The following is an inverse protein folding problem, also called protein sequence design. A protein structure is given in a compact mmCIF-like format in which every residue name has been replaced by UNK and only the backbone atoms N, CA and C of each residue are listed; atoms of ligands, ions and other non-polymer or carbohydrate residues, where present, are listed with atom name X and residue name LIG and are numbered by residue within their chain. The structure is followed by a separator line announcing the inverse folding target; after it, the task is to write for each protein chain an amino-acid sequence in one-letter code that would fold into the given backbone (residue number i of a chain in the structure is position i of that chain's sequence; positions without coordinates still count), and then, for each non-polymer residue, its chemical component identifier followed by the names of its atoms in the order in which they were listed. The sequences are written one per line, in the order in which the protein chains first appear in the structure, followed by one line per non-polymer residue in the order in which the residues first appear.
data_IF_772091447535
#
_entry.id   IF_772091447535
#
_cell.length_a   1.000
_cell.length_b   1.000
_cell.length_c   1.000
_cell.angle_alpha   90.00
_cell.angle_beta   90.00
_cell.angle_gamma   90.00
#
_symmetry.space_group_name_H-M   'P 1'
#
loop_
_entity.id
_entity.type
_entity.pdbx_description
1 polymer ?
#
# COMPACT_ATOMS: atom_id res chain seq x y z
N UNK A 1 -9.12 -2.40 8.67
CA UNK A 1 -8.89 -1.09 8.43
C UNK A 1 -9.56 -0.87 6.90
N UNK A 2 -11.09 -0.81 6.78
CA UNK A 2 -11.55 -0.74 5.38
C UNK A 2 -10.48 -0.03 4.46
N UNK A 3 -10.67 -0.06 3.14
CA UNK A 3 -10.47 0.54 1.60
C UNK A 3 -11.12 2.17 2.20
N UNK A 4 -12.20 1.61 2.17
CA UNK A 4 -12.70 3.25 2.84
C UNK A 4 -12.11 4.25 3.76
N UNK A 5 -11.67 3.74 5.00
CA UNK A 5 -10.99 4.48 6.26
C UNK A 5 -9.27 4.41 5.75
N UNK A 6 -8.85 3.88 4.83
CA UNK A 6 -7.25 3.75 4.57
C UNK A 6 -7.23 5.46 2.97
N UNK A 7 -8.21 5.31 2.14
CA UNK A 7 -8.53 6.22 1.33
C UNK A 7 -8.68 7.42 2.05
N UNK A 8 -9.44 7.76 2.97
CA UNK A 8 -9.97 8.49 3.61
C UNK A 8 -8.87 9.50 4.77
N UNK A 9 -8.27 8.38 5.33
CA UNK A 9 -7.02 8.35 6.66
C UNK A 9 -6.13 9.28 5.42
N UNK A 10 -5.63 8.84 4.49
CA UNK A 10 -4.53 9.17 3.04
C UNK A 10 -4.97 10.50 2.19
N UNK A 11 -6.20 10.46 2.09
CA UNK A 11 -6.94 11.67 1.11
C UNK A 11 -7.48 12.38 1.51
N UNK A 12 -7.70 12.29 3.10
CA UNK A 12 -8.53 13.58 3.48
C UNK A 12 -7.41 13.91 4.80
N UNK A 13 -6.63 13.57 4.94
CA UNK A 13 -5.23 13.79 5.88
C UNK A 13 -4.34 14.80 5.73
N UNK A 14 -5.09 15.41 4.51
CA UNK A 14 -4.48 17.12 3.80
C UNK A 14 -2.96 17.27 4.51
N UNK A 15 -2.13 16.17 4.68
CA UNK A 15 -0.72 16.39 5.18
C UNK A 15 0.30 16.83 3.56
N UNK A 16 0.01 15.97 2.99
CA UNK A 16 0.64 16.29 1.46
C UNK A 16 -0.94 17.00 0.83
N UNK A 17 -0.23 17.66 0.13
CA UNK A 17 -1.52 19.05 -0.05
C UNK A 17 -2.08 18.34 -1.18
N UNK A 18 -3.62 18.67 -1.12
CA UNK A 18 -4.53 18.63 -2.40
C UNK A 18 -3.94 19.34 -3.90
N UNK A 19 -2.28 19.30 -3.55
CA UNK A 19 -1.98 20.14 -4.43
C UNK A 19 -1.64 18.77 -5.88
N UNK A 20 -1.55 17.48 -5.39
CA UNK A 20 -1.18 16.47 -6.47
C UNK A 20 -2.46 16.18 -7.45
N UNK A 21 -1.54 16.23 -8.71
CA UNK A 21 -2.63 16.09 -10.04
C UNK A 21 -3.36 14.97 -10.17
N UNK A 22 -2.66 13.75 -9.52
CA UNK A 22 -3.64 12.77 -9.33
C UNK A 22 -5.03 12.65 -8.34
N UNK A 23 -4.86 13.67 -7.21
CA UNK A 23 -5.87 13.88 -6.36
C UNK A 23 -7.05 14.78 -7.09
N UNK A 24 -6.28 15.60 -7.20
CA UNK A 24 -7.16 16.88 -8.13
C UNK A 24 -8.06 16.50 -9.33
N UNK A 25 -7.17 15.49 -10.02
CA UNK A 25 -7.96 15.35 -11.54
C UNK A 25 -9.16 14.15 -11.15
N UNK A 26 -9.41 12.93 -9.90
CA UNK A 26 -9.98 11.66 -10.26
C UNK A 26 -10.40 11.59 -8.68
N UNK A 27 -10.20 12.29 -7.83
CA UNK A 27 -10.75 12.78 -6.23
C UNK A 27 -11.37 14.07 -6.18
N UNK A 28 -11.24 14.68 -7.56
CA UNK A 28 -11.47 16.33 -7.32
C UNK A 28 -13.29 16.47 -7.67
N UNK A 29 -13.89 15.46 -7.96
CA UNK A 29 -15.31 15.29 -7.97
C UNK A 29 -15.88 15.15 -6.67
N UNK A 30 -15.39 14.40 -5.95
CA UNK A 30 -15.88 13.91 -4.55
C UNK A 30 -15.92 14.75 -3.32
N UNK A 31 -13.99 15.41 -3.72
CA UNK A 31 -13.89 16.37 -2.35
C UNK A 31 -14.45 17.39 -3.02
N UNK A 32 -15.21 18.00 -3.93
CA UNK A 32 -15.51 19.42 -4.64
C UNK A 32 -16.94 19.57 -3.95
N UNK A 33 -17.44 17.87 -3.92
CA UNK A 33 -19.17 17.77 -3.42
C UNK A 33 -19.07 18.03 -1.69
N UNK A 34 -18.08 18.28 -1.25
CA UNK A 34 -18.11 18.24 -0.12
C UNK A 34 -17.04 19.33 0.88
N UNK A 35 -16.49 20.41 -0.05
CA UNK A 35 -16.03 21.82 -0.24
C UNK A 35 -14.50 21.47 0.43
N UNK A 36 -14.41 20.53 0.13
CA UNK A 36 -12.93 19.92 0.28
C UNK A 36 -11.20 20.18 -0.85
N UNK A 37 -12.07 20.72 -1.64
CA UNK A 37 -10.92 21.27 -2.98
C UNK A 37 -11.97 22.69 -3.62
N UNK A 38 -11.13 23.48 -3.91
CA UNK A 38 -11.60 24.66 -5.01
C UNK A 38 -11.53 23.84 -6.68
N UNK A 39 -12.60 24.69 -7.10
CA UNK A 39 -12.66 24.13 -7.78
C UNK A 39 -12.01 25.02 -9.37
N UNK A 40 -10.68 24.63 -9.75
CA UNK A 40 -9.63 25.35 -10.10
C UNK A 40 -9.83 25.06 -12.25
N UNK A 41 -10.88 25.45 -12.81
CA UNK A 41 -11.07 25.02 -14.21
C UNK A 41 -9.64 25.30 -15.38
N UNK A 42 -8.76 26.14 -14.88
CA UNK A 42 -7.39 26.27 -15.13
C UNK A 42 -6.45 25.19 -15.33
N UNK A 43 -7.07 24.03 -14.82
CA UNK A 43 -6.66 22.34 -14.62
C UNK A 43 -7.20 21.46 -15.10
N UNK A 44 -6.57 20.62 -15.95
CA UNK A 44 -7.69 19.19 -16.38
C UNK A 44 -8.70 18.84 -14.85
N UNK A 45 -9.49 18.64 -14.83
CA UNK A 45 -10.96 18.32 -14.11
C UNK A 45 -11.54 17.09 -14.42
N UNK A 46 -11.57 15.77 -13.38
CA UNK A 46 -12.58 14.85 -14.64
C UNK A 46 -14.01 14.62 -13.63
N UNK A 47 -14.86 15.06 -14.29
CA UNK A 47 -16.51 14.95 -13.36
C UNK A 47 -17.29 13.83 -13.34
N UNK A 48 -16.66 12.81 -13.74
CA UNK A 48 -16.94 11.61 -13.60
C UNK A 48 -16.20 11.23 -12.47
N UNK A 49 -17.00 10.75 -11.17
CA UNK A 49 -16.25 10.29 -10.30
C UNK A 49 -15.60 8.44 -10.77
N UNK A 50 -14.19 8.31 -10.70
CA UNK A 50 -13.48 7.09 -11.19
C UNK A 50 -14.04 6.01 -10.33
N UNK A 51 -14.14 4.74 -9.99
CA UNK A 51 -15.24 4.02 -9.31
C UNK A 51 -14.17 3.79 -7.87
N UNK A 52 -12.62 3.76 -8.06
CA UNK A 52 -11.71 3.63 -7.02
C UNK A 52 -12.43 4.71 -5.40
N UNK A 53 -12.72 6.19 -6.50
CA UNK A 53 -12.96 7.47 -5.67
C UNK A 53 -14.51 7.39 -5.10
N UNK A 54 -15.57 6.78 -5.85
CA UNK A 54 -16.59 6.56 -5.71
C UNK A 54 -16.62 5.47 -3.66
N UNK A 55 -15.63 4.87 -3.44
CA UNK A 55 -15.24 4.63 -2.94
C UNK A 55 -15.25 6.06 -1.06
N UNK A 56 -14.99 6.68 -1.44
CA UNK A 56 -14.65 8.35 -0.98
C UNK A 56 -15.92 8.33 -0.23
N UNK A 57 -16.33 8.55 -1.72
CA UNK A 57 -17.88 9.05 -1.53
C UNK A 57 -18.97 8.27 -0.50
N UNK A 58 -18.27 6.72 -0.91
CA UNK A 58 -19.65 6.03 0.42
C UNK A 58 -19.09 5.81 1.62
N UNK A 59 -17.75 6.49 1.92
CA UNK A 59 -16.93 6.18 3.32
C UNK A 59 -17.49 7.78 4.14
N UNK A 60 -18.32 8.63 3.37
CA UNK A 60 -17.94 10.01 3.85
C UNK A 60 -19.82 9.85 4.18
N UNK A 61 -20.23 9.38 3.42
CA UNK A 61 -22.15 8.85 3.54
C UNK A 61 -22.00 7.96 4.64
N UNK A 62 -20.86 6.60 4.73
CA UNK A 62 -21.34 5.90 6.31
C UNK A 62 -21.06 6.20 7.32
N UNK A 63 -20.56 7.25 7.60
CA UNK A 63 -19.66 7.76 8.94
C UNK A 63 -20.70 9.19 8.90
N UNK A 64 -21.70 9.49 8.13
CA UNK A 64 -22.54 10.64 8.60
C UNK A 64 -21.17 11.77 8.24
N UNK A 65 -20.55 12.06 7.79
CA UNK A 65 -19.39 13.00 7.75
C UNK A 65 -19.83 14.13 6.52
N UNK A 66 -20.75 13.90 5.82
CA UNK A 66 -21.45 15.27 4.90
C UNK A 66 -21.49 16.54 5.29
N UNK A 67 -21.67 17.00 6.54
CA UNK A 67 -22.03 17.96 7.30
C UNK A 67 -20.83 18.64 7.93
N UNK A 68 -19.91 17.48 7.82
CA UNK A 68 -18.47 18.29 8.96
C UNK A 68 -17.67 19.46 8.22
N UNK A 69 -17.78 20.78 8.95
CA UNK A 69 -16.85 21.58 8.70
C UNK A 69 -15.59 21.58 8.16
N UNK A 70 -15.65 22.22 6.93
CA UNK A 70 -14.17 22.05 5.91
C UNK A 70 -12.75 22.34 6.81
N UNK A 71 -12.83 22.93 7.96
CA UNK A 71 -12.31 23.28 9.28
C UNK A 71 -11.50 21.74 9.85
N UNK A 72 -12.68 21.13 10.52
CA UNK A 72 -12.19 19.95 11.10
C UNK A 72 -11.38 18.75 9.94
N UNK A 73 -12.40 18.86 8.80
CA UNK A 73 -11.60 17.68 7.62
C UNK A 73 -9.63 18.10 7.75
N UNK A 74 -9.69 19.78 7.54
CA UNK A 74 -8.19 20.19 8.06
C UNK A 74 -7.68 19.56 9.36
N UNK A 75 -8.09 19.53 10.07
CA UNK A 75 -8.12 19.42 11.51
C UNK A 75 -7.86 17.89 12.19
N UNK A 76 -7.33 17.12 11.11
CA UNK A 76 -7.20 15.92 10.73
C UNK A 76 -7.64 14.79 11.58
N UNK A 77 -7.22 14.98 13.17
CA UNK A 77 -7.41 14.54 14.35
C UNK A 77 -9.18 14.33 14.59
N UNK A 78 -9.93 14.89 14.24
CA UNK A 78 -10.96 15.14 14.86
C UNK A 78 -12.09 14.10 13.63
N UNK A 79 -11.83 14.50 12.38
CA UNK A 79 -12.53 13.28 11.46
C UNK A 79 -11.80 11.90 11.35
N UNK A 80 -10.52 12.10 11.86
CA UNK A 80 -9.82 10.70 12.10
C UNK A 80 -10.80 10.24 13.41
N UNK A 81 -10.67 10.56 14.66
CA UNK A 81 -11.83 10.30 15.71
C UNK A 81 -12.78 9.33 15.61
N UNK A 82 -13.57 10.54 14.56
CA UNK A 82 -15.08 10.18 14.11
C UNK A 82 -15.26 9.06 13.55
N UNK A 83 -14.11 8.66 12.48
CA UNK A 83 -14.02 7.59 11.54
C UNK A 83 -13.48 6.26 12.66
N UNK A 84 -12.77 6.70 12.89
CA UNK A 84 -12.09 5.85 14.27
C UNK A 84 -12.97 4.96 15.23
N UNK A 85 -14.37 5.70 15.49
CA UNK A 85 -15.09 5.31 16.14
C UNK A 85 -16.59 4.42 15.44
N UNK A 86 -16.54 5.12 14.85
CA UNK A 86 -17.53 4.38 14.01
C UNK A 86 -17.05 3.17 12.87
N UNK A 87 -15.94 3.07 12.37
CA UNK A 87 -15.32 1.92 11.39
C UNK A 87 -14.67 0.70 11.81
N UNK A 88 -15.52 -0.51 12.23
CA UNK A 88 -15.10 -1.40 12.85
C UNK A 88 -13.91 -2.24 11.41
N UNK A 89 -13.13 -2.39 12.64
CA UNK A 89 -11.74 -2.77 11.95
C UNK A 89 -12.18 -4.11 11.10
N UNK A 90 -12.21 -4.02 10.22
CA UNK A 90 -11.82 -5.36 8.82
C UNK A 90 -10.78 -6.84 9.63
N UNK A 91 -11.49 -7.67 9.90
CA UNK A 91 -10.72 -9.12 10.12
C UNK A 91 -9.89 -9.66 8.97
N UNK A 92 -8.60 -10.04 9.03
CA UNK A 92 -7.88 -10.19 7.74
C UNK A 92 -7.99 -11.89 8.01
N UNK A 93 -8.62 -12.85 6.97
CA UNK A 93 -8.67 -13.66 7.27
C UNK A 93 -7.40 -14.88 7.80
N UNK A 94 -7.45 -15.63 7.91
CA UNK A 94 -6.62 -16.70 8.67
C UNK A 94 -5.87 -16.07 10.13
N UNK A 95 -6.12 -14.40 10.39
CA UNK A 95 -5.44 -14.27 11.50
C UNK A 95 -6.56 -13.47 12.69
N UNK A 96 -5.94 -13.88 13.59
CA UNK A 96 -6.99 -13.48 15.18
C UNK A 96 -7.29 -12.25 14.66
N UNK A 97 -8.27 -11.87 15.83
CA UNK A 97 -8.33 -9.92 15.66
C UNK A 97 -7.55 -8.99 16.70
N UNK A 98 -6.23 -9.72 17.52
CA UNK A 98 -5.50 -8.98 17.91
C UNK A 98 -4.67 -8.72 16.99
N UNK A 99 -4.42 -10.04 15.60
CA UNK A 99 -3.59 -9.64 15.07
C UNK A 99 -3.52 -8.89 14.05
N UNK A 100 -4.83 -8.90 13.31
CA UNK A 100 -5.54 -7.85 12.44
C UNK A 100 -5.25 -6.69 13.18
N UNK A 101 -5.47 -6.07 13.96
CA UNK A 101 -5.40 -4.70 14.56
C UNK A 101 -4.04 -4.57 14.73
N UNK A 102 -2.85 -5.69 15.35
CA UNK A 102 -1.83 -5.24 14.64
C UNK A 102 -1.07 -4.90 13.71
N UNK A 103 -1.73 -5.75 12.31
CA UNK A 103 -1.75 -5.69 10.86
C UNK A 103 -1.65 -3.94 10.82
N UNK A 104 -2.79 -3.72 10.62
CA UNK A 104 -3.49 -2.31 10.10
C UNK A 104 -2.74 -0.95 10.99
N UNK A 105 -2.31 -1.65 12.40
CA UNK A 105 -0.74 -0.56 12.96
C UNK A 105 -0.06 -0.60 11.69
N UNK A 106 0.49 -1.64 11.40
CA UNK A 106 1.85 -1.76 11.17
C UNK A 106 1.72 -1.05 9.34
N UNK A 107 0.73 -1.09 8.80
CA UNK A 107 -0.02 -0.86 7.67
C UNK A 107 0.01 0.66 7.58
N UNK A 108 0.25 1.58 8.68
CA UNK A 108 -0.25 2.93 8.35
C UNK A 108 1.23 3.54 9.36
N UNK A 109 2.02 2.66 9.73
CA UNK A 109 3.09 2.74 10.66
C UNK A 109 4.10 4.38 10.06
N UNK A 110 4.42 4.94 10.63
CA UNK A 110 4.90 6.95 10.47
C UNK A 110 5.96 7.05 9.59
N UNK A 111 7.33 5.60 10.26
CA UNK A 111 7.94 5.94 9.25
C UNK A 111 7.94 5.44 7.82
N UNK A 112 6.92 4.54 7.61
CA UNK A 112 6.71 4.23 6.14
C UNK A 112 6.64 5.40 4.79
N UNK A 113 6.88 5.25 3.90
CA UNK A 113 6.57 6.17 3.02
C UNK A 113 4.37 5.86 2.45
N UNK A 114 4.26 6.99 1.96
CA UNK A 114 2.53 7.14 1.15
C UNK A 114 2.98 5.73 0.61
N UNK A 115 3.92 5.54 -0.53
CA UNK A 115 3.92 4.62 -1.37
C UNK A 115 3.74 3.36 -1.21
N UNK A 116 4.78 3.14 0.49
CA UNK A 116 4.95 2.13 0.91
C UNK A 116 3.91 1.77 1.74
N UNK A 117 3.08 2.52 2.46
CA UNK A 117 1.66 2.16 3.13
C UNK A 117 0.88 1.70 1.86
N UNK A 118 0.69 2.36 0.81
CA UNK A 118 -0.61 1.99 -0.54
C UNK A 118 -0.12 0.28 -0.63
N UNK A 119 1.42 -0.37 -0.75
CA UNK A 119 1.86 -1.25 -1.08
C UNK A 119 1.48 -2.10 0.21
N UNK A 120 1.82 -1.69 0.89
CA UNK A 120 1.30 -2.91 2.15
C UNK A 120 -0.02 -2.63 2.93
N UNK A 121 -0.84 -1.88 2.42
CA UNK A 121 -2.45 -1.88 2.57
C UNK A 121 -2.97 -3.14 0.79
N UNK A 122 -2.73 -2.46 0.33
CA UNK A 122 -3.03 -3.29 -1.26
C UNK A 122 -3.03 -4.99 -0.81
N UNK A 123 -1.78 -5.23 -0.54
CA UNK A 123 -1.09 -6.44 -0.60
C UNK A 123 -1.67 -7.25 1.01
N UNK A 124 -2.17 -6.46 1.94
CA UNK A 124 -3.38 -7.23 2.95
C UNK A 124 -4.86 -7.47 2.45
N UNK A 125 -5.47 -5.94 1.40
CA UNK A 125 -6.53 -6.15 1.06
C UNK A 125 -6.75 -7.45 -0.10
N UNK A 126 -5.68 -7.96 -0.73
CA UNK A 126 -5.71 -8.65 -1.67
C UNK A 126 -5.89 -7.96 -2.92
N UNK A 127 -5.80 -6.37 -3.15
CA UNK A 127 -6.44 -5.60 -4.06
C UNK A 127 -4.55 -5.19 -5.09
N UNK A 128 -3.25 -5.94 -4.90
CA UNK A 128 -2.62 -5.50 -5.58
C UNK A 128 -2.78 -5.56 -6.96
N UNK A 129 -2.59 -5.05 -8.25
CA UNK A 129 -2.89 -5.52 -9.13
C UNK A 129 -2.27 -6.35 -10.30
N UNK A 130 -1.76 -7.50 -9.83
CA UNK A 130 -1.14 -9.26 -10.05
C UNK A 130 -1.68 -9.24 -11.43
N UNK A 131 -1.32 -10.61 -11.83
CA UNK A 131 -1.68 -10.98 -12.91
C UNK A 131 -3.03 -11.44 -12.84
N UNK A 132 -3.00 -11.79 -11.86
CA UNK A 132 -4.60 -12.81 -11.23
C UNK A 132 -5.41 -11.99 -10.70
N UNK A 133 -4.91 -11.05 -10.29
CA UNK A 133 -6.18 -9.75 -9.99
C UNK A 133 -6.28 -9.19 -11.28
N UNK A 134 -5.54 -8.85 -12.45
CA UNK A 134 -5.73 -8.40 -13.49
C UNK A 134 -7.16 -9.69 -14.58
N UNK A 135 -6.69 -10.36 -14.07
CA UNK A 135 -7.02 -11.67 -14.85
C UNK A 135 -8.81 -12.07 -14.91
N UNK A 136 -8.85 -12.28 -13.18
CA UNK A 136 -10.36 -11.76 -12.52
C UNK A 136 -11.13 -10.33 -13.07
N UNK A 137 -10.62 -9.67 -13.49
CA UNK A 137 -11.26 -8.86 -14.35
C UNK A 137 -11.24 -8.20 -15.56
N UNK A 138 -10.81 -9.26 -16.51
CA UNK A 138 -10.35 -9.45 -17.78
C UNK A 138 -9.53 -8.37 -18.45
N UNK A 139 -8.64 -8.16 -17.69
CA UNK A 139 -7.62 -7.16 -18.16
C UNK A 139 -6.27 -8.08 -18.98
N UNK A 140 -6.54 -8.92 -18.96
CA UNK A 140 -5.46 -9.83 -18.92
C UNK A 140 -5.68 -11.23 -19.45
N UNK A 141 -5.42 -12.03 -20.63
CA UNK A 141 -5.31 -13.51 -20.84
C UNK A 141 -4.72 -14.37 -20.03
N UNK A 142 -3.77 -13.90 -19.64
CA UNK A 142 -3.13 -15.14 -18.52
C UNK A 142 -2.71 -14.58 -17.48
N UNK A 143 -3.02 -15.07 -16.12
CA UNK A 143 -2.68 -14.95 -14.61
C UNK A 143 -1.20 -15.24 -14.58
N UNK A 144 -0.21 -16.03 -15.17
CA UNK A 144 1.14 -16.21 -15.12
C UNK A 144 1.72 -15.35 -14.82
N UNK A 145 3.33 -16.07 -13.78
CA UNK A 145 4.11 -14.96 -13.54
C UNK A 145 5.64 -14.86 -14.88
N UNK A 146 5.62 -13.95 -15.23
CA UNK A 146 6.62 -13.93 -16.74
C UNK A 146 7.83 -13.71 -16.48
N UNK A 147 8.53 -14.65 -15.23
CA UNK A 147 9.80 -14.56 -14.18
C UNK A 147 10.33 -15.77 -14.35
N UNK A 148 8.98 -16.87 -13.93
CA UNK A 148 9.18 -17.97 -13.79
C UNK A 148 8.86 -18.94 -15.16
N UNK A 149 9.64 -19.94 -15.78
CA UNK A 149 9.06 -20.57 -16.91
C UNK A 149 7.97 -21.98 -16.30
N UNK A 150 8.10 -21.85 -15.22
CA UNK A 150 7.11 -22.64 -14.05
C UNK A 150 5.79 -22.65 -14.52
N UNK A 151 4.95 -21.44 -15.11
CA UNK A 151 3.76 -21.32 -15.54
C UNK A 151 3.14 -20.90 -13.93
N UNK A 152 3.69 -20.66 -12.72
CA UNK A 152 3.03 -20.43 -11.73
C UNK A 152 2.29 -19.25 -11.73
N UNK A 153 1.06 -19.18 -11.04
CA UNK A 153 0.14 -17.95 -10.99
C UNK A 153 0.85 -16.78 -10.07
N UNK A 154 0.73 -15.57 -10.54
CA UNK A 154 1.23 -14.25 -10.40
C UNK A 154 -0.06 -13.85 -9.61
N UNK A 155 -0.01 -13.98 -8.14
CA UNK A 155 -0.69 -13.53 -7.09
C UNK A 155 0.16 -13.01 -5.90
N UNK A 156 -0.07 -12.10 -4.95
CA UNK A 156 0.85 -11.21 -3.93
C UNK A 156 1.81 -11.98 -3.45
N UNK A 157 1.56 -13.39 -2.98
CA UNK A 157 2.35 -14.42 -2.27
C UNK A 157 3.27 -14.60 -3.20
N UNK A 158 2.48 -14.94 -4.41
CA UNK A 158 3.83 -15.26 -5.02
C UNK A 158 5.29 -13.80 -5.84
N UNK A 159 4.45 -12.79 -5.90
CA UNK A 159 5.60 -11.42 -5.78
C UNK A 159 6.15 -11.08 -4.92
N UNK A 160 5.76 -11.75 -4.10
CA UNK A 160 6.35 -10.73 -2.46
C UNK A 160 7.41 -12.00 -1.83
N UNK A 161 6.46 -13.49 -2.27
CA UNK A 161 7.32 -14.81 -1.03
C UNK A 161 7.70 -16.05 -1.96
N UNK A 162 6.69 -16.24 -3.08
CA UNK A 162 7.10 -17.91 -3.58
C UNK A 162 8.00 -17.81 -4.75
N UNK A 163 8.25 -16.28 -5.19
CA UNK A 163 8.79 -16.35 -7.04
C UNK A 163 10.54 -16.56 -6.41
N UNK A 164 10.77 -17.40 -7.52
CA UNK A 164 12.20 -17.73 -7.13
C UNK A 164 13.04 -16.35 -7.89
N UNK A 165 12.50 -15.34 -8.20
CA UNK A 165 13.28 -13.93 -8.30
C UNK A 165 13.49 -13.66 -6.98
N UNK A 166 11.80 -13.36 -6.00
CA UNK A 166 11.73 -12.65 -4.79
C UNK A 166 12.83 -13.47 -3.69
N UNK A 167 12.84 -14.69 -4.09
CA UNK A 167 13.23 -15.25 -2.92
C UNK A 167 14.96 -15.45 -2.52
N UNK A 168 15.63 -14.91 -4.12
CA UNK A 168 17.03 -15.13 -3.75
C UNK A 168 17.23 -13.20 -3.81
N UNK A 169 16.22 -12.26 -3.77
CA UNK A 169 16.56 -11.23 -3.22
C UNK A 169 16.38 -10.91 -1.95
N UNK A 170 15.15 -11.56 -1.21
CA UNK A 170 15.27 -12.11 -0.03
C UNK A 170 16.93 -12.41 1.10
N UNK A 171 17.49 -13.53 0.09
CA UNK A 171 18.46 -14.62 0.38
C UNK A 171 19.85 -12.67 0.56
N UNK A 172 19.44 -11.89 -0.50
CA UNK A 172 20.50 -11.37 -0.50
C UNK A 172 20.66 -10.12 0.23
N UNK A 173 19.28 -9.86 0.79
CA UNK A 173 19.05 -9.01 1.64
C UNK A 173 19.40 -9.76 3.37
N UNK A 174 18.92 -10.86 3.48
CA UNK A 174 18.89 -11.36 5.37
C UNK A 174 20.02 -11.06 6.05
N UNK A 175 21.32 -11.31 5.39
CA UNK A 175 22.64 -10.88 6.18
C UNK A 175 22.47 -9.23 6.90
N UNK A 176 21.78 -8.33 5.85
CA UNK A 176 21.81 -7.17 6.60
C UNK A 176 20.44 -6.86 7.59
N UNK A 177 19.41 -7.32 6.85
CA UNK A 177 18.67 -7.91 8.27
C UNK A 177 18.82 -8.49 9.21
N UNK A 178 19.51 -9.18 9.01
CA UNK A 178 19.90 -9.83 10.64
C UNK A 178 20.99 -8.88 11.36
N UNK A 179 21.62 -8.49 10.18
CA UNK A 179 22.88 -7.48 11.16
C UNK A 179 22.01 -6.11 11.95
N UNK A 180 21.02 -5.72 11.30
CA UNK A 180 19.87 -4.28 11.91
C UNK A 180 18.92 -4.86 12.99
N UNK A 181 18.66 -5.71 12.52
CA UNK A 181 17.12 -6.55 13.62
C UNK A 181 17.25 -7.45 14.46
N UNK A 182 18.52 -8.27 14.30
CA UNK A 182 18.60 -9.94 14.92
C UNK A 182 17.60 -10.95 14.21
N UNK A 183 16.74 -10.85 13.12
CA UNK A 183 16.33 -11.64 12.44
C UNK A 183 16.95 -12.60 11.43
N UNK A 184 17.05 -14.13 12.27
CA UNK A 184 17.69 -14.64 11.06
C UNK A 184 17.34 -15.36 9.89
N UNK A 185 16.03 -15.43 10.38
CA UNK A 185 14.63 -15.95 9.40
C UNK A 185 13.68 -15.52 9.05
N UNK A 186 13.41 -14.99 8.03
CA UNK A 186 12.20 -14.01 7.64
C UNK A 186 11.37 -15.19 7.71
N UNK A 187 9.79 -14.63 7.77
CA UNK A 187 8.89 -15.41 7.84
C UNK A 187 7.74 -14.86 6.83
N UNK A 188 6.69 -15.96 6.22
CA UNK A 188 5.69 -14.71 5.35
C UNK A 188 4.98 -13.74 5.96
N UNK A 189 4.51 -13.95 7.27
CA UNK A 189 3.79 -13.31 8.11
C UNK A 189 4.46 -11.78 8.54
N UNK A 190 6.00 -12.23 8.93
CA UNK A 190 6.73 -10.84 9.26
C UNK A 190 6.74 -9.93 7.40
N UNK A 191 6.68 -10.74 6.49
CA UNK A 191 7.00 -10.24 4.92
C UNK A 191 5.68 -9.37 5.05
N UNK A 192 5.01 -9.82 4.72
CA UNK A 192 3.43 -9.25 4.47
C UNK A 192 2.56 -8.59 5.24
N UNK A 193 3.03 -9.08 6.33
CA UNK A 193 2.05 -8.24 7.41
C UNK A 193 2.83 -7.46 8.46
N UNK A 194 4.11 -7.90 8.75
CA UNK A 194 5.18 -7.21 9.96
C UNK A 194 4.63 -7.64 11.15
N UNK A 195 4.14 -8.99 10.91
CA UNK A 195 3.98 -10.37 12.67
C UNK A 195 5.19 -10.33 12.92
N UNK A 196 5.62 -10.32 13.79
CA UNK A 196 7.07 -10.14 14.33
C UNK A 196 7.47 -10.56 15.85
N UNK A 197 7.60 -11.10 16.26
CA UNK A 197 8.27 -11.46 18.14
C UNK A 197 8.93 -10.33 18.21
N UNK A 198 9.44 -9.32 17.25
CA UNK A 198 10.53 -8.17 17.75
C UNK A 198 9.64 -7.13 18.05
N UNK A 199 10.03 -5.79 19.27
CA UNK A 199 9.45 -5.24 19.70
C UNK A 199 10.28 -3.75 19.47
N UNK A 200 9.78 -2.68 19.66
CA UNK A 200 10.90 -1.32 19.01
C UNK A 200 10.76 -1.06 18.36
N UNK A 201 12.24 -0.32 18.53
CA UNK A 201 12.87 0.08 17.34
C UNK A 201 13.52 -0.97 16.13
N UNK A 202 13.78 -1.63 16.83
CA UNK A 202 13.83 -2.98 15.80
C UNK A 202 12.77 -3.77 14.43
N UNK A 203 11.87 -3.77 15.46
CA UNK A 203 10.74 -4.20 14.57
C UNK A 203 10.01 -3.12 13.30
N UNK A 204 10.48 -1.73 13.94
CA UNK A 204 10.19 -0.62 13.09
C UNK A 204 10.89 -0.85 11.59
N UNK A 205 12.34 -0.89 11.94
CA UNK A 205 13.37 -1.14 11.26
C UNK A 205 13.02 -2.48 10.70
N UNK A 206 13.24 -3.43 10.99
CA UNK A 206 12.42 -4.78 10.08
C UNK A 206 11.79 -4.54 9.25
N UNK A 207 10.10 -3.45 9.52
CA UNK A 207 9.51 -3.44 8.56
C UNK A 207 9.71 -2.28 7.58
N UNK A 208 10.57 -1.60 8.17
CA UNK A 208 11.02 -0.41 7.09
C UNK A 208 11.58 -1.07 5.49
N UNK A 209 12.46 -2.04 6.41
CA UNK A 209 13.31 -2.67 5.22
C UNK A 209 12.79 -3.58 4.32
N UNK A 210 11.34 -4.36 5.19
CA UNK A 210 10.55 -5.35 4.29
C UNK A 210 9.41 -4.61 3.21
N UNK A 211 9.50 -3.33 3.50
CA UNK A 211 8.66 -2.45 2.71
C UNK A 211 9.25 -2.02 1.52
N UNK A 212 10.85 -1.90 1.99
CA UNK A 212 11.98 -1.01 0.60
C UNK A 212 11.73 -2.58 -0.25
N UNK A 213 12.38 -3.73 0.24
CA UNK A 213 12.18 -4.61 -0.49
C UNK A 213 10.76 -4.85 -1.48
N UNK A 214 9.70 -5.13 -1.06
CA UNK A 214 8.40 -5.31 -1.34
C UNK A 214 8.27 -4.17 -2.25
N UNK A 215 8.65 -2.75 -2.41
CA UNK A 215 8.28 -1.53 -2.88
C UNK A 215 9.23 -2.38 -4.41
N UNK A 216 10.69 -2.01 -3.97
CA UNK A 216 11.78 -2.56 -5.33
C UNK A 216 10.66 -4.04 -6.19
N UNK A 217 10.61 -5.40 -5.28
CA UNK A 217 10.02 -5.96 -6.04
C UNK A 217 8.73 -5.66 -6.98
N UNK A 218 8.22 -4.54 -6.80
CA UNK A 218 7.16 -4.27 -6.95
C UNK A 218 7.35 -3.20 -8.43
N UNK A 219 8.23 -2.52 -8.19
CA UNK A 219 9.34 -1.75 -9.21
C UNK A 219 9.26 -2.85 -10.30
N UNK A 220 10.14 -3.22 -9.99
CA UNK A 220 10.81 -4.28 -11.15
C UNK A 220 9.87 -5.26 -11.73
N UNK A 221 8.86 -5.84 -11.20
CA UNK A 221 7.92 -6.31 -11.53
C UNK A 221 7.17 -5.91 -12.68
N UNK A 222 6.94 -4.27 -12.25
CA UNK A 222 6.09 -3.37 -13.19
C UNK A 222 6.71 -3.11 -14.57
N UNK A 223 8.16 -3.05 -14.65
CA UNK A 223 9.22 -2.74 -15.58
C UNK A 223 9.06 -3.69 -15.99
N UNK A 224 9.31 -5.17 -16.29
CA UNK A 224 8.95 -6.28 -16.76
C UNK A 224 7.72 -6.34 -17.22
N UNK A 225 6.45 -6.13 -17.01
CA UNK A 225 5.26 -6.01 -17.58
C UNK A 225 4.84 -5.31 -18.35
N UNK A 226 5.61 -3.97 -18.43
CA UNK A 226 5.04 -2.77 -19.12
C UNK A 226 6.11 -2.27 -19.91
N UNK A 227 7.55 -2.54 -19.64
CA UNK A 227 8.54 -2.17 -20.60
C UNK A 227 9.05 -3.20 -21.16
N UNK A 228 8.74 -4.99 -20.77
CA UNK A 228 9.68 -5.90 -21.39
C UNK A 228 11.46 -5.75 -20.51
N UNK A 229 11.18 -5.12 -19.74
CA UNK A 229 12.60 -5.12 -19.24
C UNK A 229 13.08 -5.98 -18.14
N UNK A 230 14.16 -7.17 -18.11
CA UNK A 230 14.69 -7.63 -17.21
C UNK A 230 15.16 -6.91 -16.62
N UNK A 231 15.10 -6.51 -14.95
CA UNK A 231 16.00 -6.45 -14.09
C UNK A 231 16.42 -7.45 -13.30
N UNK A 232 18.29 -7.79 -13.32
CA UNK A 232 18.74 -8.56 -12.44
C UNK A 232 18.93 -8.76 -10.88
N UNK A 233 18.72 -9.68 -10.42
CA UNK A 233 18.60 -9.39 -9.22
C UNK A 233 19.54 -9.10 -8.65
N UNK A 234 20.91 -8.99 -9.13
CA UNK A 234 22.23 -7.83 -8.24
C UNK A 234 22.00 -6.22 -8.60
N UNK A 235 20.74 -6.10 -9.76
CA UNK A 235 20.53 -4.75 -10.29
C UNK A 235 19.24 -4.36 -8.56
N UNK A 236 18.55 -5.55 -8.94
CA UNK A 236 17.02 -4.81 -7.91
C UNK A 236 17.81 -4.76 -6.11
N UNK A 237 18.78 -5.85 -6.27
CA UNK A 237 19.19 -5.61 -4.27
C UNK A 237 19.92 -3.87 -4.71
N UNK A 238 20.54 -3.60 -5.55
CA UNK A 238 20.94 -2.21 -5.53
C UNK A 238 20.13 -1.17 -5.21
N UNK A 239 19.24 -1.55 -6.57
CA UNK A 239 17.79 -0.59 -6.17
C UNK A 239 17.80 -0.45 -4.85
N UNK A 240 17.31 -1.43 -3.96
CA UNK A 240 16.73 -1.64 -2.10
C UNK A 240 18.02 -1.11 -1.81
N UNK A 241 19.11 -1.09 -2.19
CA UNK A 241 20.01 -0.14 -0.87
C UNK A 241 20.13 1.31 -1.34
N UNK A 242 19.98 1.08 -2.44
CA UNK A 242 20.37 3.07 -2.89
C UNK A 242 18.95 3.82 -2.03
N UNK A 243 17.45 2.95 -2.37
CA UNK A 243 16.17 3.51 -1.56
C UNK A 243 16.61 3.78 -0.45
N UNK A 244 17.24 2.80 0.39
CA UNK A 244 17.71 2.81 1.60
C UNK A 244 18.41 3.72 2.56
N UNK A 245 19.13 4.29 1.28
CA UNK A 245 20.15 5.77 1.72
C UNK A 245 18.99 6.49 1.49
N UNK A 246 18.39 6.63 0.97
CA UNK A 246 17.19 8.27 0.59
C UNK A 246 16.31 7.99 2.16
N UNK A 247 15.96 6.68 2.64
CA UNK A 247 15.50 7.08 4.00
C UNK A 247 16.10 7.36 5.31
N UNK A 248 17.41 7.07 5.38
CA UNK A 248 18.36 7.54 6.84
C UNK A 248 18.86 9.08 6.33
#
# INVERSE_FOLDING_TARGET
MDIERFLAVKYLSLKEGLSGCMVRYAAGNVLRKYGLCEVNLSKPVCFKSLWFYVRVDRCIRRNNLENVVVKDWCENNNVLKLVEEREEMERIGGLTENESKKVWNMVNEKNLTNRQKDLAWMAVHGCLPTREFQRRRGLVEREICEREVSGKIENITHVFWNCMYAKEVWKRMGKMMKELTGVQILTFNMTLYGLCNIEGKQARILWLLVNCVKEVLWDVQNILIFNKTVIEVNECVNMIRGKLFLYV
#
